data_IF_822897501808
#
_entry.id   IF_822897501808
#
_cell.length_a   1.000
_cell.length_b   1.000
_cell.length_c   1.000
_cell.angle_alpha   90.00
_cell.angle_beta   90.00
_cell.angle_gamma   90.00
#
_symmetry.space_group_name_H-M   'P 1'
#
loop_
_entity.id
_entity.type
_entity.pdbx_description
1 polymer ?
#
# COMPACT_ATOMS: atom_id res chain seq x y z
N UNK A 1 -28.00 16.73 -18.17
CA UNK A 1 -27.32 16.95 -16.60
C UNK A 1 -27.06 18.13 -17.05
N UNK A 2 -27.90 19.61 -15.84
CA UNK A 2 -27.23 20.98 -16.33
C UNK A 2 -25.60 20.90 -15.48
N UNK A 3 -25.16 21.61 -16.71
CA UNK A 3 -23.71 22.15 -16.26
C UNK A 3 -23.46 22.32 -14.67
N UNK A 4 -22.08 21.47 -14.20
CA UNK A 4 -22.02 22.01 -12.86
C UNK A 4 -21.68 23.63 -12.56
N UNK A 5 -21.65 24.51 -12.09
CA UNK A 5 -21.71 25.96 -11.44
C UNK A 5 -20.30 25.92 -11.65
N UNK A 6 -20.29 26.84 -11.89
CA UNK A 6 -18.54 27.50 -12.16
C UNK A 6 -17.83 27.55 -11.16
N UNK A 7 -16.77 27.05 -10.71
CA UNK A 7 -15.78 26.82 -9.46
C UNK A 7 -15.89 28.17 -9.15
N UNK A 8 -15.49 28.50 -7.59
CA UNK A 8 -14.83 29.31 -6.80
C UNK A 8 -13.84 30.01 -6.62
N UNK A 9 -13.03 31.33 -6.48
CA UNK A 9 -11.62 31.65 -6.34
C UNK A 9 -11.22 30.51 -5.26
N UNK A 10 -11.50 30.11 -4.35
CA UNK A 10 -11.22 29.31 -2.78
C UNK A 10 -11.30 27.68 -3.35
N UNK A 11 -12.31 27.67 -4.45
CA UNK A 11 -12.13 25.99 -4.96
C UNK A 11 -10.66 25.99 -5.72
N UNK A 12 -10.89 27.00 -6.63
CA UNK A 12 -9.81 27.07 -7.34
C UNK A 12 -8.65 26.66 -7.10
N UNK A 13 -8.14 27.49 -6.04
CA UNK A 13 -6.98 27.84 -4.80
C UNK A 13 -6.42 26.42 -4.78
N UNK A 14 -7.77 25.65 -3.90
CA UNK A 14 -7.76 24.39 -2.94
C UNK A 14 -7.15 23.32 -4.10
N UNK A 15 -7.89 23.21 -5.19
CA UNK A 15 -7.78 22.17 -6.39
C UNK A 15 -5.99 22.33 -6.90
N UNK A 16 -5.82 23.55 -7.25
CA UNK A 16 -4.56 24.01 -7.54
C UNK A 16 -3.52 23.31 -5.91
N UNK A 17 -3.87 23.67 -5.03
CA UNK A 17 -3.09 22.82 -3.80
C UNK A 17 -3.03 21.30 -3.63
N UNK A 18 -4.16 20.62 -3.87
CA UNK A 18 -4.00 19.56 -4.01
C UNK A 18 -4.27 18.44 -4.76
N UNK A 19 -3.81 19.02 -6.46
CA UNK A 19 -3.71 18.34 -7.91
C UNK A 19 -3.06 17.63 -7.76
N UNK A 20 -2.81 16.51 -7.74
CA UNK A 20 -1.36 15.43 -8.05
C UNK A 20 -1.61 14.64 -9.61
N UNK A 21 -0.53 14.00 -10.03
CA UNK A 21 -1.07 13.12 -11.49
C UNK A 21 -0.88 13.89 -12.71
N UNK A 22 -0.22 15.38 -12.43
CA UNK A 22 -0.27 16.44 -13.32
C UNK A 22 0.56 16.18 -14.68
N UNK A 23 1.55 14.67 -14.70
CA UNK A 23 2.15 14.02 -15.78
C UNK A 23 1.52 12.90 -16.21
N UNK A 24 0.14 12.31 -15.52
CA UNK A 24 -0.36 11.56 -16.02
C UNK A 24 -1.85 11.06 -17.21
N UNK A 25 -1.31 11.02 -18.09
CA UNK A 25 -2.10 11.60 -19.50
C UNK A 25 -3.63 10.03 -19.26
N UNK A 26 -4.23 9.92 -20.50
CA UNK A 26 -4.85 8.79 -20.81
C UNK A 26 -4.13 7.31 -21.32
N UNK A 27 -2.81 7.72 -21.93
CA UNK A 27 -2.30 6.68 -22.41
C UNK A 27 -1.15 6.17 -20.91
N UNK A 28 -1.20 7.25 -19.95
CA UNK A 28 -0.39 6.74 -18.60
C UNK A 28 -1.14 5.89 -17.54
N UNK A 29 -2.39 6.88 -17.80
CA UNK A 29 -3.86 5.88 -16.70
C UNK A 29 -3.52 4.46 -17.43
N UNK A 30 -3.21 3.99 -18.59
CA UNK A 30 -3.71 2.53 -18.98
C UNK A 30 -2.39 2.01 -18.42
N UNK A 31 -1.40 2.24 -18.42
CA UNK A 31 0.01 1.63 -17.98
C UNK A 31 0.10 2.07 -16.06
N UNK A 32 -0.31 2.73 -15.57
CA UNK A 32 -0.66 2.85 -13.91
C UNK A 32 -1.51 1.46 -13.51
N UNK A 33 -2.39 1.77 -14.25
CA UNK A 33 -3.69 0.56 -13.64
C UNK A 33 -3.27 -1.07 -14.05
N UNK A 34 -1.78 -1.08 -15.85
CA UNK A 34 -1.33 -2.40 -15.70
C UNK A 34 -0.50 -2.70 -14.68
N UNK A 35 0.38 -1.70 -14.66
CA UNK A 35 1.54 -1.46 -13.34
C UNK A 35 0.88 -2.15 -11.96
N UNK A 36 -0.40 -1.17 -11.39
CA UNK A 36 -0.95 -1.52 -10.29
C UNK A 36 -1.63 -2.84 -10.03
N UNK A 37 -2.17 -3.20 -10.89
CA UNK A 37 -2.74 -4.34 -11.21
C UNK A 37 -1.88 -5.68 -11.17
N UNK A 38 -0.16 -5.83 -11.64
CA UNK A 38 0.91 -6.16 -11.74
C UNK A 38 1.41 -6.73 -10.15
N UNK A 39 1.51 -5.48 -9.86
CA UNK A 39 2.60 -5.25 -9.01
C UNK A 39 1.85 -5.05 -7.01
N UNK A 40 0.47 -5.13 -7.37
CA UNK A 40 0.00 -4.65 -5.66
C UNK A 40 -1.47 -5.07 -5.88
N UNK A 41 -2.32 -5.31 -5.00
CA UNK A 41 -3.69 -5.66 -5.05
C UNK A 41 -5.00 -4.25 -5.31
N UNK A 42 -4.11 -3.27 -5.16
CA UNK A 42 -4.76 -2.14 -5.51
C UNK A 42 -5.16 -1.51 -6.53
N UNK A 43 -6.55 -0.77 -6.98
CA UNK A 43 -6.67 -0.49 -8.10
C UNK A 43 -6.32 0.97 -8.13
N UNK A 44 -5.87 1.60 -9.62
CA UNK A 44 -5.76 2.85 -9.97
C UNK A 44 -6.71 3.82 -9.02
N UNK A 45 -8.14 3.67 -8.97
CA UNK A 45 -8.94 4.38 -8.38
C UNK A 45 -8.83 4.34 -6.93
N UNK A 46 -8.49 3.56 -5.44
CA UNK A 46 -8.38 2.93 -4.41
C UNK A 46 -6.82 3.68 -4.37
N UNK A 47 -5.73 3.86 -5.05
CA UNK A 47 -4.67 4.18 -5.15
C UNK A 47 -4.68 5.94 -5.51
N UNK A 48 -5.06 6.62 -6.19
CA UNK A 48 -5.50 8.00 -6.66
C UNK A 48 -6.17 8.42 -5.33
N UNK A 49 -7.58 7.92 -5.10
CA UNK A 49 -8.75 8.51 -3.78
C UNK A 49 -7.75 8.05 -2.23
N UNK A 50 -6.86 7.04 -2.25
CA UNK A 50 -6.49 7.24 -0.91
C UNK A 50 -4.81 7.82 -0.83
N UNK A 51 -4.55 8.74 -2.00
CA UNK A 51 -3.45 9.65 -1.92
C UNK A 51 -4.15 11.66 -1.46
N UNK A 52 -5.42 10.98 -2.62
CA UNK A 52 -5.82 12.58 -2.15
C UNK A 52 -6.42 12.52 -0.44
N UNK A 53 -6.69 11.57 0.01
CA UNK A 53 -7.31 11.27 1.24
C UNK A 53 -6.26 12.00 2.27
N UNK A 54 -5.05 11.34 1.91
CA UNK A 54 -3.82 11.64 2.06
C UNK A 54 -3.30 13.00 2.66
N UNK A 55 -3.58 13.62 2.18
CA UNK A 55 -2.83 15.60 2.09
C UNK A 55 -4.17 16.22 2.71
N UNK A 56 -5.30 15.75 3.03
CA UNK A 56 -5.95 16.39 4.01
C UNK A 56 -5.51 16.31 5.85
N UNK A 57 -5.65 17.45 6.21
CA UNK A 57 -5.79 17.10 7.92
C UNK A 57 -6.48 16.85 8.50
N UNK A 58 -7.94 16.65 7.95
CA UNK A 58 -9.07 16.34 8.96
C UNK A 58 -10.32 15.93 8.55
N UNK A 59 -10.13 14.30 8.07
CA UNK A 59 -11.02 13.75 7.21
C UNK A 59 -12.61 13.52 7.67
N UNK A 60 -13.07 14.62 7.34
CA UNK A 60 -14.35 15.13 7.39
C UNK A 60 -15.45 14.78 6.22
N UNK A 61 -16.62 14.47 6.10
CA UNK A 61 -17.45 14.42 5.71
C UNK A 61 -17.46 15.95 4.14
N UNK A 62 -16.97 16.66 4.66
CA UNK A 62 -17.02 18.06 3.56
C UNK A 62 -15.76 17.92 2.71
N UNK A 63 -14.75 17.18 3.18
CA UNK A 63 -13.41 16.88 2.61
C UNK A 63 -13.94 15.66 1.63
N UNK A 64 -14.37 14.79 1.65
CA UNK A 64 -15.18 13.48 0.81
C UNK A 64 -15.91 14.14 -0.19
N UNK A 65 -16.41 15.01 0.17
CA UNK A 65 -17.75 15.97 -0.61
C UNK A 65 -16.79 16.55 -1.69
N UNK A 66 -15.72 17.57 -1.43
CA UNK A 66 -15.20 17.98 -1.75
C UNK A 66 -14.25 17.18 -3.44
N UNK A 67 -13.50 16.40 -2.95
CA UNK A 67 -12.62 15.28 -3.15
C UNK A 67 -13.94 14.66 -4.28
N UNK A 68 -15.05 14.33 -4.00
CA UNK A 68 -16.11 13.23 -4.85
C UNK A 68 -16.14 14.61 -6.47
N UNK A 69 -16.56 15.80 -5.86
CA UNK A 69 -16.96 16.82 -7.17
C UNK A 69 -15.87 17.26 -7.62
N UNK A 70 -14.67 17.23 -7.28
CA UNK A 70 -13.71 17.73 -7.99
C UNK A 70 -12.65 16.81 -8.35
N UNK A 71 -12.99 14.95 -8.61
CA UNK A 71 -12.42 14.44 -9.05
C UNK A 71 -11.69 15.19 -10.31
N UNK A 72 -12.11 14.80 -11.16
CA UNK A 72 -11.57 15.36 -12.60
C UNK A 72 -10.79 16.52 -12.60
N UNK A 73 -10.32 17.31 -11.96
CA UNK A 73 -9.99 18.60 -11.76
C UNK A 73 -8.31 18.32 -11.43
N UNK A 74 -8.87 17.32 -9.67
CA UNK A 74 -7.83 16.96 -9.24
C UNK A 74 -7.14 15.79 -9.53
N UNK A 75 -7.27 14.92 -10.31
CA UNK A 75 -6.91 13.64 -10.53
C UNK A 75 -6.96 13.53 -12.04
N UNK A 76 -6.57 14.25 -13.61
CA UNK A 76 -6.49 14.59 -14.61
C UNK A 76 -7.12 13.06 -15.60
N UNK A 77 -6.82 11.84 -15.30
CA UNK A 77 -7.34 10.61 -15.66
C UNK A 77 -8.91 9.83 -15.03
N UNK A 78 -9.21 10.51 -13.83
CA UNK A 78 -10.60 10.12 -13.44
C UNK A 78 -11.36 10.89 -13.97
N UNK A 79 -12.49 10.70 -15.10
CA UNK A 79 -13.32 11.85 -16.00
C UNK A 79 -14.48 11.55 -14.88
N UNK A 80 -14.89 10.77 -14.16
CA UNK A 80 -16.12 11.30 -13.30
C UNK A 80 -16.06 11.96 -12.28
N UNK A 81 -17.00 12.36 -11.58
CA UNK A 81 -17.36 12.70 -10.29
C UNK A 81 -17.72 11.53 -9.37
N UNK A 82 -17.03 11.53 -8.16
CA UNK A 82 -17.63 10.37 -7.19
C UNK A 82 -18.56 11.04 -6.18
N UNK A 83 -19.36 10.48 -5.50
CA UNK A 83 -19.91 10.63 -4.22
C UNK A 83 -19.40 10.61 -2.82
N UNK A 84 -19.31 11.29 -1.79
CA UNK A 84 -18.86 11.27 -0.84
C UNK A 84 -18.31 9.63 -0.52
N UNK A 85 -19.83 8.83 -0.44
CA UNK A 85 -19.24 7.45 0.10
C UNK A 85 -18.59 6.82 -0.46
N UNK A 86 -18.74 7.22 -2.10
CA UNK A 86 -17.93 6.22 -3.19
C UNK A 86 -16.26 6.30 -3.00
N UNK A 87 -15.79 7.68 -2.46
CA UNK A 87 -14.48 8.40 -2.31
C UNK A 87 -13.89 7.65 -1.01
N UNK A 88 -14.76 7.82 0.20
CA UNK A 88 -14.48 6.71 1.34
C UNK A 88 -14.69 5.62 1.66
N UNK A 89 -15.23 5.07 0.90
CA UNK A 89 -15.02 3.01 0.25
C UNK A 89 -13.92 2.81 -0.08
N UNK A 90 -13.65 3.70 -1.53
CA UNK A 90 -12.16 3.61 -2.14
C UNK A 90 -11.12 3.56 -1.16
N UNK A 91 -10.59 4.56 -0.45
CA UNK A 91 -9.72 4.44 0.58
C UNK A 91 -9.44 3.49 1.85
N UNK A 92 -11.05 3.15 1.90
CA UNK A 92 -11.54 2.41 3.34
C UNK A 92 -10.75 0.97 2.58
N UNK A 93 -10.98 0.49 1.50
CA UNK A 93 -10.54 -0.53 0.16
C UNK A 93 -8.94 -0.32 0.44
N UNK A 94 -8.56 0.36 0.13
CA UNK A 94 -7.26 0.84 0.12
C UNK A 94 -6.52 0.45 1.50
N UNK A 95 -7.21 0.92 2.67
CA UNK A 95 -6.49 0.30 4.34
C UNK A 95 -6.82 -0.87 4.66
N UNK A 96 -7.66 -1.66 3.76
CA UNK A 96 -8.04 -3.15 4.26
C UNK A 96 -7.03 -3.96 3.75
N UNK A 97 -6.71 -3.92 2.56
CA UNK A 97 -5.67 -4.21 1.20
C UNK A 97 -4.44 -4.05 1.83
N UNK A 98 -4.20 -2.82 2.59
CA UNK A 98 -2.86 -2.89 3.04
C UNK A 98 -2.53 -3.66 4.07
N UNK A 99 -3.52 -3.67 5.18
CA UNK A 99 -3.64 -4.23 6.33
C UNK A 99 -3.55 -5.95 6.08
N UNK A 100 -4.52 -6.35 5.34
CA UNK A 100 -4.34 -7.62 4.43
C UNK A 100 -3.11 -8.33 4.29
N UNK A 101 -2.29 -7.41 3.59
CA UNK A 101 -1.02 -7.99 2.95
C UNK A 101 0.09 -7.85 3.92
N UNK A 102 0.23 -6.73 5.06
CA UNK A 102 0.84 -6.93 5.85
C UNK A 102 0.60 -8.15 6.63
N UNK A 103 -0.16 -8.39 7.01
CA UNK A 103 -0.56 -9.66 8.09
C UNK A 103 -0.41 -10.53 7.24
N UNK A 104 -0.32 -10.93 5.94
CA UNK A 104 0.03 -12.21 4.82
C UNK A 104 1.45 -11.97 5.24
N UNK A 105 2.47 -11.41 4.55
CA UNK A 105 3.27 -11.50 4.61
C UNK A 105 4.07 -11.33 5.92
N UNK A 106 4.08 -10.87 7.33
CA UNK A 106 4.36 -11.12 8.54
C UNK A 106 3.91 -12.76 9.15
N UNK A 107 2.87 -13.53 8.44
CA UNK A 107 2.50 -14.45 9.27
C UNK A 107 3.66 -15.62 8.03
N UNK A 108 3.78 -15.38 6.54
CA UNK A 108 4.67 -15.87 6.02
C UNK A 108 6.44 -15.97 6.44
N UNK A 109 6.77 -14.64 7.24
CA UNK A 109 7.77 -14.12 7.62
C UNK A 109 8.14 -14.73 8.90
N UNK A 110 7.27 -14.65 9.87
CA UNK A 110 7.04 -15.84 10.65
C UNK A 110 7.21 -16.81 11.22
N UNK A 111 6.20 -17.52 10.27
CA UNK A 111 6.76 -18.88 10.06
C UNK A 111 7.62 -19.46 9.12
N UNK A 112 8.73 -18.84 9.23
CA UNK A 112 9.49 -18.99 8.15
C UNK A 112 9.68 -19.48 6.43
N UNK A 113 8.95 -19.02 6.20
CA UNK A 113 8.12 -19.51 4.68
C UNK A 113 9.30 -18.69 3.69
N UNK A 114 10.12 -18.10 4.19
CA UNK A 114 10.79 -17.31 3.45
C UNK A 114 12.17 -17.27 4.03
N UNK A 115 13.48 -17.39 3.47
CA UNK A 115 14.78 -17.10 4.23
C UNK A 115 15.15 -15.77 4.35
N UNK A 116 16.20 -15.46 4.93
CA UNK A 116 16.48 -13.58 5.15
C UNK A 116 16.62 -13.26 4.11
N UNK A 117 17.46 -13.83 2.81
CA UNK A 117 17.69 -13.60 0.78
C UNK A 117 16.31 -12.80 0.69
N UNK A 118 15.54 -14.37 0.60
CA UNK A 118 13.99 -13.95 -0.03
C UNK A 118 13.49 -13.22 0.76
N UNK A 119 13.52 -12.60 2.11
CA UNK A 119 12.87 -11.79 2.51
C UNK A 119 13.13 -10.24 2.03
N UNK A 120 14.61 -9.98 1.88
CA UNK A 120 15.61 -8.97 1.24
C UNK A 120 14.91 -8.91 -0.28
N UNK A 121 14.76 -9.65 -0.35
CA UNK A 121 14.45 -10.01 -2.41
C UNK A 121 13.02 -9.07 -2.46
N UNK A 122 12.31 -9.48 -1.38
CA UNK A 122 10.47 -9.28 -1.56
C UNK A 122 10.56 -7.86 -1.07
N UNK A 123 11.26 -7.32 0.00
CA UNK A 123 11.41 -5.94 0.34
C UNK A 123 12.10 -4.69 -1.07
N UNK A 124 13.20 -5.39 -1.85
CA UNK A 124 13.41 -4.66 -2.78
C UNK A 124 12.82 -4.55 -3.63
N UNK A 125 12.07 -5.71 -4.34
CA UNK A 125 11.13 -5.27 -5.49
C UNK A 125 9.78 -4.49 -4.64
N UNK A 126 9.54 -4.82 -3.39
CA UNK A 126 8.68 -3.50 -2.47
C UNK A 126 8.36 -2.31 -2.84
N UNK A 127 9.99 -2.27 -2.60
CA UNK A 127 10.77 -0.59 -2.42
C UNK A 127 10.77 -0.09 -3.72
N UNK A 128 10.88 -0.66 -5.41
CA UNK A 128 11.10 -0.18 -6.41
C UNK A 128 9.88 0.18 -6.99
N UNK A 129 8.69 -0.91 -6.36
CA UNK A 129 7.36 -0.20 -6.63
C UNK A 129 6.18 0.82 -6.29
N UNK A 130 6.68 0.73 -4.61
CA UNK A 130 6.69 2.39 -3.99
C UNK A 130 7.30 3.27 -4.71
N UNK A 131 8.86 3.30 -5.22
CA UNK A 131 9.22 4.35 -5.96
C UNK A 131 9.08 4.34 -7.00
N UNK A 132 8.34 3.78 -7.96
CA UNK A 132 7.59 4.03 -9.05
C UNK A 132 6.35 4.76 -8.86
N UNK A 133 5.85 4.86 -8.44
CA UNK A 133 4.11 5.05 -7.71
C UNK A 133 4.42 6.20 -7.20
N UNK A 134 5.79 6.86 -6.35
CA UNK A 134 6.01 7.89 -5.73
C UNK A 134 6.16 8.79 -6.92
N UNK A 135 7.28 8.56 -7.95
CA UNK A 135 7.60 9.22 -9.48
C UNK A 135 6.29 9.63 -9.80
N UNK A 136 5.30 8.62 -10.43
CA UNK A 136 3.83 9.09 -10.70
C UNK A 136 3.04 9.90 -10.50
N UNK A 137 3.33 9.97 -9.09
CA UNK A 137 2.83 11.16 -8.45
C UNK A 137 3.46 12.61 -8.87
N UNK A 138 3.92 12.49 -8.77
CA UNK A 138 5.19 13.84 -9.12
C UNK A 138 6.20 14.27 -7.85
N UNK A 139 6.22 12.83 -7.39
CA UNK A 139 7.20 13.28 -6.86
C UNK A 139 8.58 12.94 -6.31
N UNK A 140 9.47 13.98 -6.58
CA UNK A 140 10.61 13.43 -7.13
C UNK A 140 11.85 13.18 -5.92
N UNK A 141 12.31 12.28 -5.58
CA UNK A 141 13.12 11.59 -4.72
C UNK A 141 14.56 12.24 -5.24
N UNK A 142 15.49 12.98 -4.04
CA UNK A 142 16.65 13.14 -4.44
C UNK A 142 17.52 11.92 -4.11
N UNK A 143 18.57 11.87 -4.87
CA UNK A 143 19.32 10.08 -5.34
C UNK A 143 19.90 9.91 -3.69
N UNK A 144 20.56 11.06 -3.27
CA UNK A 144 20.97 11.44 -1.63
C UNK A 144 19.76 10.54 -1.19
N UNK A 145 18.83 11.39 -0.99
CA UNK A 145 17.86 10.68 0.13
C UNK A 145 17.45 9.34 -0.74
N UNK A 146 17.06 8.64 -1.69
CA UNK A 146 17.03 7.20 -2.08
C UNK A 146 17.78 6.67 -1.80
N UNK A 147 19.38 6.70 -1.69
CA UNK A 147 19.91 5.61 -0.92
C UNK A 147 19.64 5.54 0.28
N UNK A 148 19.84 6.55 1.10
CA UNK A 148 19.23 6.96 2.79
C UNK A 148 18.46 5.67 2.93
N UNK A 149 17.14 6.08 2.25
CA UNK A 149 15.70 5.27 2.15
C UNK A 149 16.26 3.93 1.92
N UNK A 150 17.21 3.53 1.45
CA UNK A 150 17.39 2.15 0.99
C UNK A 150 18.04 1.50 1.94
N UNK A 151 19.04 2.20 2.83
CA UNK A 151 19.71 1.46 3.72
C UNK A 151 18.88 1.34 5.01
N UNK A 152 18.38 2.52 5.48
CA UNK A 152 17.31 2.19 6.46
C UNK A 152 15.91 1.01 6.46
N UNK A 153 15.28 1.02 4.97
CA UNK A 153 14.59 -0.17 4.69
C UNK A 153 15.60 -1.48 4.54
N UNK A 154 16.38 -1.30 4.32
CA UNK A 154 17.70 -2.95 5.02
C UNK A 154 17.64 -3.29 6.29
N UNK A 155 17.89 -2.10 6.98
CA UNK A 155 18.21 -2.22 8.58
C UNK A 155 16.88 -3.09 9.29
N UNK A 156 15.81 -2.16 8.79
CA UNK A 156 14.24 -2.93 9.45
C UNK A 156 14.27 -4.01 9.46
N UNK A 157 14.78 -4.63 8.62
CA UNK A 157 14.27 -6.02 7.55
C UNK A 157 15.29 -7.03 8.01
N UNK A 158 16.12 -6.58 8.12
CA UNK A 158 17.49 -7.22 9.29
C UNK A 158 16.31 -7.51 10.52
N UNK A 159 16.05 -6.70 11.27
CA UNK A 159 15.44 -6.89 12.46
C UNK A 159 14.18 -7.59 12.62
N UNK A 160 13.77 -7.79 11.55
CA UNK A 160 12.46 -8.47 11.40
C UNK A 160 12.84 -9.81 10.70
N UNK A 161 13.69 -10.28 10.30
CA UNK A 161 14.22 -11.58 10.24
C UNK A 161 14.60 -11.98 11.07
N UNK A 162 15.59 -10.96 11.88
CA UNK A 162 16.16 -11.65 13.50
C UNK A 162 14.61 -11.86 14.45
N UNK A 163 14.28 -10.94 14.65
CA UNK A 163 12.85 -11.47 15.66
C UNK A 163 11.94 -12.35 15.13
N UNK A 164 11.69 -12.51 13.94
CA UNK A 164 11.14 -14.16 13.25
C UNK A 164 11.90 -15.68 13.66
N UNK A 165 13.37 -15.30 13.86
CA UNK A 165 14.49 -15.93 14.13
C UNK A 165 14.54 -16.84 15.75
N UNK A 166 14.20 -15.74 16.52
CA UNK A 166 14.46 -15.66 18.07
C UNK A 166 12.53 -16.49 17.76
N UNK A 167 11.56 -15.82 17.54
CA UNK A 167 10.08 -16.95 17.80
C UNK A 167 10.12 -18.46 17.78
N UNK A 168 11.18 -18.06 16.27
CA UNK A 168 11.21 -20.03 16.04
C UNK A 168 12.53 -20.53 17.05
N UNK A 169 13.16 -19.98 17.26
CA UNK A 169 14.21 -20.71 18.59
C UNK A 169 13.51 -21.03 19.77
N UNK A 170 12.56 -19.97 19.94
CA UNK A 170 11.88 -20.26 21.39
C UNK A 170 10.76 -21.41 21.55
N UNK A 171 10.58 -21.65 20.09
CA UNK A 171 9.79 -23.24 20.37
C UNK A 171 10.39 -24.31 21.17
N UNK A 172 9.21 -24.98 22.04
CA UNK A 172 9.65 -26.05 22.26
C UNK A 172 10.13 -27.28 21.70
N UNK A 173 11.39 -27.79 21.20
CA UNK A 173 11.01 -28.94 20.47
C UNK A 173 9.76 -29.56 21.19
N UNK A 174 8.71 -30.02 20.59
CA UNK A 174 7.96 -30.90 20.90
C UNK A 174 8.74 -32.37 21.60
N UNK A 175 8.38 -32.27 22.53
CA UNK A 175 8.71 -33.32 23.27
C UNK A 175 8.70 -34.53 23.05
N UNK A 176 9.46 -35.22 21.98
CA UNK A 176 9.86 -36.66 21.63
C UNK A 176 9.54 -37.38 22.95
N UNK A 177 7.98 -37.49 23.27
CA UNK A 177 7.59 -38.58 23.57
C UNK A 177 7.94 -39.80 23.56
N UNK A 178 8.83 -40.37 23.66
CA UNK A 178 9.17 -41.90 23.88
C UNK A 178 8.93 -42.67 25.16
N UNK A 179 8.26 -43.83 24.79
CA UNK A 179 7.81 -44.77 25.34
C UNK A 179 6.30 -45.30 25.51
N UNK A 180 5.74 -46.02 25.23
CA UNK A 180 5.12 -47.10 25.98
C UNK A 180 5.10 -48.26 24.90
N UNK A 181 6.51 -49.06 25.06
CA UNK A 181 6.25 -50.67 24.96
C UNK A 181 5.36 -51.33 25.70
N UNK A 182 4.30 -51.57 24.86
CA UNK A 182 3.58 -52.91 25.72
C UNK A 182 3.93 -53.86 25.16
N UNK A 183 5.14 -54.65 25.85
CA UNK A 183 5.04 -56.23 25.39
C UNK A 183 3.92 -56.43 25.72
N UNK A 184 2.96 -57.41 24.58
CA UNK A 184 1.75 -58.28 25.08
C UNK A 184 2.31 -59.53 25.88
N UNK A 185 2.30 -59.95 26.77
CA UNK A 185 2.65 -61.31 27.81
C UNK A 185 1.39 -62.43 26.30
N UNK A 186 1.84 -63.58 25.70
CA UNK A 186 0.88 -64.54 25.27
C UNK A 186 1.14 -65.25 26.29
N UNK A 187 -0.15 -65.42 26.88
CA UNK A 187 -1.04 -66.76 26.84
C UNK A 187 -2.65 -67.13 26.16
#
# INVERSE_FOLDING_TARGET
MPAPPPLTPEQRERIGKYRKFKKVDGATYHRVNGFLRKHTYVTAREWAIARLCADFSTRSGAEMTFIGQHLPDLVPFMTDTYTPQAVNQARNSFKRKVRKAGATFFYGALCGFFTAEELDDILFESSEVARFLLEVEGTTIDIDDELDIEDRIAEVMRSVAEAASMIRSQKPEAENDGDDEREEPCE
#
